data_IF_520036225535
#
_entry.id   IF_520036225535
#
_cell.length_a   1.000
_cell.length_b   1.000
_cell.length_c   1.000
_cell.angle_alpha   90.00
_cell.angle_beta   90.00
_cell.angle_gamma   90.00
#
_symmetry.space_group_name_H-M   'P 1'
#
loop_
_entity.id
_entity.type
_entity.pdbx_description
1 polymer ?
#
# COMPACT_ATOMS: atom_id res chain seq x y z
N UNK A 1 -9.24 -13.67 7.40
CA UNK A 1 -10.45 -12.82 7.08
C UNK A 1 -10.55 -11.96 8.05
N UNK A 2 -11.52 -12.43 9.21
CA UNK A 2 -11.91 -11.94 10.40
C UNK A 2 -10.92 -10.72 11.50
N UNK A 3 -9.68 -11.34 11.37
CA UNK A 3 -8.59 -11.15 11.73
C UNK A 3 -7.79 -9.97 11.16
N UNK A 4 -7.81 -9.90 9.66
CA UNK A 4 -7.21 -8.62 8.89
C UNK A 4 -8.65 -7.03 9.06
N UNK A 5 -9.72 -7.85 9.07
CA UNK A 5 -10.75 -6.68 9.73
C UNK A 5 -10.69 -6.14 10.36
N UNK A 6 -10.57 -6.64 11.65
CA UNK A 6 -10.37 -6.53 13.39
C UNK A 6 -9.11 -5.41 13.14
N UNK A 7 -8.01 -5.91 12.41
CA UNK A 7 -6.86 -4.76 12.67
C UNK A 7 -6.76 -3.90 12.05
N UNK A 8 -7.35 -4.08 10.71
CA UNK A 8 -7.94 -2.83 10.14
C UNK A 8 -8.68 -1.04 10.80
N UNK A 9 -9.52 -2.63 11.42
CA UNK A 9 -10.54 -1.68 12.55
C UNK A 9 -9.79 -0.63 13.46
N UNK A 10 -8.97 -1.30 14.56
CA UNK A 10 -7.76 -1.24 15.01
C UNK A 10 -7.13 0.16 15.14
N UNK A 11 -6.61 0.10 13.43
CA UNK A 11 -5.49 1.02 13.23
C UNK A 11 -4.02 0.20 12.81
N UNK A 12 -3.99 -1.23 13.32
CA UNK A 12 -3.03 -1.90 12.74
C UNK A 12 -1.75 -2.09 11.75
N UNK A 13 -2.94 -2.20 10.99
CA UNK A 13 -2.22 -2.12 9.46
C UNK A 13 -2.52 -0.84 9.02
N UNK A 14 -1.22 -0.56 8.23
CA UNK A 14 -1.20 0.53 7.43
C UNK A 14 -0.51 0.24 6.05
N UNK A 15 -1.70 0.30 5.08
CA UNK A 15 -1.45 0.51 3.49
C UNK A 15 0.24 1.13 3.55
N UNK A 16 0.74 0.87 2.41
CA UNK A 16 1.87 1.28 1.83
C UNK A 16 2.00 0.96 0.66
N UNK A 17 1.97 1.76 -0.54
CA UNK A 17 1.36 1.50 -2.11
C UNK A 17 2.50 2.40 -2.76
N UNK A 18 3.62 1.67 -3.46
CA UNK A 18 4.35 2.00 -4.48
C UNK A 18 4.10 2.68 -5.57
N UNK A 19 3.73 3.60 -5.99
CA UNK A 19 3.16 4.15 -7.23
C UNK A 19 2.14 5.04 -7.00
N UNK A 20 1.70 6.00 -7.52
CA UNK A 20 0.55 6.36 -7.72
C UNK A 20 -0.33 6.50 -9.53
N UNK A 21 -1.50 5.20 -9.54
CA UNK A 21 -2.04 4.99 -10.43
C UNK A 21 -3.44 5.27 -10.01
N UNK A 22 -3.98 5.48 -10.82
CA UNK A 22 -5.54 5.84 -10.61
C UNK A 22 -6.25 4.65 -9.83
N UNK A 23 -5.57 3.57 -10.12
CA UNK A 23 -6.27 2.38 -9.34
C UNK A 23 -5.89 2.03 -8.15
N UNK A 24 -4.50 2.51 -7.90
CA UNK A 24 -3.33 2.62 -6.34
C UNK A 24 -4.92 3.60 -6.23
N UNK A 25 -5.01 4.80 -6.54
CA UNK A 25 -5.87 5.64 -5.87
C UNK A 25 -7.30 5.99 -5.38
N UNK A 26 -7.68 4.79 -5.95
CA UNK A 26 -9.72 4.21 -5.83
C UNK A 26 -9.53 3.53 -4.97
N UNK A 27 -7.95 2.65 -5.02
CA UNK A 27 -8.13 1.44 -3.22
C UNK A 27 -8.02 2.27 -2.33
N UNK A 28 -6.88 3.14 -2.08
CA UNK A 28 -6.70 3.60 -0.84
C UNK A 28 -7.86 4.51 -0.84
N UNK A 29 -8.88 5.08 -1.54
CA UNK A 29 -10.27 5.66 -1.28
C UNK A 29 -11.12 4.69 -0.87
N UNK A 30 -10.97 4.00 -1.54
CA UNK A 30 -12.15 2.55 -0.57
C UNK A 30 -11.53 2.21 0.73
N UNK A 31 -10.58 2.17 0.67
CA UNK A 31 -10.06 1.44 2.17
C UNK A 31 -9.91 2.46 3.12
N UNK A 32 -9.83 3.59 2.89
CA UNK A 32 -10.62 4.65 3.47
C UNK A 32 -11.99 5.05 3.88
N UNK A 33 -12.83 5.06 2.74
CA UNK A 33 -14.39 4.52 3.17
C UNK A 33 -14.82 3.58 3.91
N UNK A 34 -14.10 2.42 3.81
CA UNK A 34 -14.84 1.86 4.56
C UNK A 34 -14.11 0.96 5.97
N UNK A 35 -13.30 1.80 5.96
CA UNK A 35 -12.21 1.07 7.62
C UNK A 35 -12.00 1.97 7.94
N UNK A 36 -11.53 3.41 7.27
CA UNK A 36 -11.54 4.62 8.20
C UNK A 36 -9.35 4.75 7.82
N UNK A 37 -9.01 3.76 6.90
CA UNK A 37 -7.97 3.85 7.24
C UNK A 37 -6.58 4.73 6.05
N UNK A 38 -5.99 4.95 5.81
CA UNK A 38 -4.89 6.04 5.53
C UNK A 38 -4.02 5.32 4.86
N UNK A 39 -3.57 5.52 3.85
CA UNK A 39 -2.70 5.01 2.95
C UNK A 39 -1.60 5.93 2.52
N UNK A 40 -0.20 5.21 2.73
CA UNK A 40 1.02 5.82 2.37
C UNK A 40 0.99 5.58 1.40
N UNK A 41 1.34 6.38 0.43
CA UNK A 41 2.03 6.29 -0.85
C UNK A 41 3.55 7.09 -1.53
N UNK A 42 3.92 5.86 -1.54
CA UNK A 42 5.63 6.64 -2.53
C UNK A 42 5.21 6.37 -4.01
N UNK A 43 6.27 7.80 -4.38
CA UNK A 43 5.64 8.03 -5.72
C UNK A 43 6.62 9.21 -5.78
N UNK A 44 6.83 9.43 -7.05
CA UNK A 44 7.91 9.76 -7.70
C UNK A 44 7.19 11.36 -7.81
N UNK A 45 6.16 11.85 -8.23
CA UNK A 45 5.65 12.87 -8.08
C UNK A 45 4.14 12.94 -7.87
N UNK A 46 3.78 13.83 -6.93
CA UNK A 46 2.27 14.14 -6.46
C UNK A 46 1.83 15.32 -7.24
N UNK A 47 0.78 14.52 -7.48
CA UNK A 47 -0.10 15.78 -8.50
C UNK A 47 -0.95 16.64 -7.33
N UNK A 48 -1.27 18.01 -8.25
CA UNK A 48 -1.21 18.96 -6.92
C UNK A 48 -2.35 18.81 -6.17
N UNK A 49 -3.58 18.18 -7.03
CA UNK A 49 -5.00 17.79 -6.46
C UNK A 49 -5.05 16.64 -5.61
N UNK A 50 -4.11 15.89 -5.63
CA UNK A 50 -3.69 14.69 -4.80
C UNK A 50 -3.10 15.31 -3.40
N UNK A 51 -2.38 16.30 -3.20
CA UNK A 51 -2.41 16.52 -2.15
C UNK A 51 -3.24 16.93 -0.67
N UNK A 52 -4.06 17.08 -1.52
CA UNK A 52 -5.51 17.57 -1.05
C UNK A 52 -6.24 16.08 -0.24
N UNK A 53 -5.96 15.25 -0.29
CA UNK A 53 -6.50 13.73 -0.63
C UNK A 53 -6.65 13.54 0.86
N UNK A 54 -7.68 13.38 2.19
CA UNK A 54 -7.59 12.70 3.24
C UNK A 54 -7.18 11.38 3.58
N UNK A 55 -7.45 10.48 2.27
CA UNK A 55 -6.92 9.29 2.32
C UNK A 55 -5.64 8.63 1.99
N UNK A 56 -5.25 9.74 1.88
CA UNK A 56 -3.85 9.43 1.66
C UNK A 56 -2.41 9.96 1.84
N UNK A 57 -1.62 9.29 2.75
CA UNK A 57 -0.41 10.62 3.06
C UNK A 57 0.63 10.43 1.89
N UNK A 58 1.60 11.01 1.49
CA UNK A 58 2.55 11.59 0.30
C UNK A 58 3.81 11.58 0.85
N UNK A 59 4.78 10.52 0.21
CA UNK A 59 6.19 10.62 0.30
C UNK A 59 6.87 10.58 -0.95
N UNK A 60 7.26 11.64 -1.24
CA UNK A 60 7.99 11.81 -2.83
C UNK A 60 9.22 11.35 -2.90
N UNK A 61 9.91 10.30 -3.22
CA UNK A 61 11.26 9.53 -4.00
C UNK A 61 11.21 9.76 -5.06
N UNK A 62 11.96 10.52 -5.40
CA UNK A 62 12.58 10.94 -7.43
C UNK A 62 12.95 9.68 -7.87
N UNK A 63 12.45 9.05 -8.81
CA UNK A 63 12.72 7.87 -9.30
C UNK A 63 14.27 8.06 -10.01
N UNK A 64 14.43 9.13 -10.46
CA UNK A 64 15.88 9.39 -11.21
C UNK A 64 16.92 9.08 -9.70
N UNK A 65 16.73 8.59 -8.52
CA UNK A 65 17.36 9.28 -7.39
C UNK A 65 17.93 7.42 -7.13
N UNK A 66 17.36 6.57 -8.18
CA UNK A 66 17.42 4.94 -8.11
C UNK A 66 17.03 4.46 -7.16
N UNK A 67 16.74 2.78 -6.75
CA UNK A 67 16.41 1.85 -6.06
C UNK A 67 16.43 2.32 -4.97
N UNK A 68 18.39 2.72 -3.94
CA UNK A 68 18.16 2.47 -2.98
C UNK A 68 18.06 3.57 -1.83
N UNK A 69 17.50 4.84 -2.88
CA UNK A 69 16.94 5.92 -2.11
C UNK A 69 15.62 5.39 -1.65
N UNK A 70 14.36 4.91 -2.52
CA UNK A 70 13.53 4.05 -2.51
C UNK A 70 13.65 2.84 -1.01
N UNK A 71 14.50 2.49 -1.37
CA UNK A 71 14.47 1.20 -0.35
C UNK A 71 14.76 1.91 1.31
N UNK A 72 15.97 2.93 1.06
CA UNK A 72 16.44 3.56 1.98
C UNK A 72 14.87 4.70 2.91
N UNK A 73 14.28 4.99 1.97
CA UNK A 73 13.28 5.84 2.42
C UNK A 73 11.96 4.47 3.29
N UNK A 74 11.77 3.36 2.40
CA UNK A 74 11.05 2.58 2.96
C UNK A 74 11.13 1.99 4.86
N UNK A 75 12.79 1.71 4.75
CA UNK A 75 13.45 1.47 5.81
C UNK A 75 13.13 2.42 7.08
N UNK A 76 13.69 3.89 6.59
CA UNK A 76 13.16 4.68 7.51
C UNK A 76 12.12 5.16 8.13
N UNK A 77 11.03 4.50 7.09
CA UNK A 77 9.33 4.91 7.42
C UNK A 77 9.45 3.61 8.30
N UNK A 78 9.59 2.66 8.28
CA UNK A 78 9.30 1.22 9.26
C UNK A 78 9.84 1.63 10.32
N UNK A 79 11.40 2.34 10.20
CA UNK A 79 11.54 2.92 11.84
C UNK A 79 11.18 3.85 12.31
N UNK A 80 10.54 4.89 11.98
CA UNK A 80 9.70 5.80 12.10
C UNK A 80 8.30 5.22 12.85
N UNK A 81 7.73 4.11 12.39
CA UNK A 81 6.24 3.95 12.98
C UNK A 81 6.91 2.98 14.52
N UNK A 82 7.88 2.51 14.51
CA UNK A 82 8.76 1.82 15.47
C UNK A 82 7.89 0.41 16.25
N UNK A 83 6.67 0.57 15.98
CA UNK A 83 5.53 -0.12 16.58
C UNK A 83 5.68 -1.51 16.44
N UNK A 84 6.04 -2.55 16.72
CA UNK A 84 6.10 -3.98 16.37
C UNK A 84 4.56 -4.35 16.24
N UNK A 85 3.60 -4.06 16.75
CA UNK A 85 2.30 -4.73 16.36
C UNK A 85 1.64 -4.22 15.25
N UNK A 86 1.82 -3.14 14.39
CA UNK A 86 1.37 -2.65 13.21
C UNK A 86 1.66 -3.86 12.24
N UNK A 87 1.24 -3.69 11.44
CA UNK A 87 1.62 -4.33 9.93
C UNK A 87 1.58 -3.77 8.95
N UNK A 88 2.60 -3.35 7.91
CA UNK A 88 3.43 -2.67 6.96
C UNK A 88 2.76 -3.67 6.24
N UNK A 89 1.62 -3.04 4.91
CA UNK A 89 1.08 -4.05 4.00
C UNK A 89 1.86 -3.44 3.06
N UNK A 90 2.87 -3.54 2.11
CA UNK A 90 3.59 -3.23 0.91
C UNK A 90 2.79 -3.51 -0.10
N UNK A 91 2.49 -2.92 -1.11
CA UNK A 91 1.91 -3.06 -1.94
C UNK A 91 2.35 -1.72 -3.64
N UNK A 92 2.91 -3.53 -4.37
CA UNK A 92 3.50 -2.51 -5.39
C UNK A 92 2.06 -1.95 -6.77
N UNK A 93 2.31 -1.01 -7.03
CA UNK A 93 1.39 -0.78 -7.75
C UNK A 93 1.37 -0.11 -9.20
N UNK A 94 3.14 -0.66 -10.02
CA UNK A 94 2.79 -0.49 -10.88
C UNK A 94 4.10 -1.71 -11.28
N UNK A 95 4.63 -2.28 -12.76
CA UNK A 95 5.20 -3.16 -12.91
C UNK A 95 7.14 -2.68 -12.57
N UNK A 96 7.32 -1.03 -12.72
CA UNK A 96 8.53 -0.66 -12.04
C UNK A 96 9.01 -1.40 -10.83
N UNK A 97 7.53 -0.66 -9.97
CA UNK A 97 7.41 -1.19 -8.42
C UNK A 97 7.34 -2.77 -8.20
N UNK A 98 6.80 -3.13 -8.55
CA UNK A 98 6.69 -4.48 -8.74
C UNK A 98 7.58 -5.14 -8.69
N UNK A 99 8.66 -5.27 -9.90
CA UNK A 99 10.30 -5.49 -10.31
C UNK A 99 11.02 -5.12 -8.88
N UNK A 100 11.35 -3.69 -8.63
CA UNK A 100 11.64 -3.59 -7.48
C UNK A 100 11.27 -4.30 -5.85
N UNK A 101 10.18 -4.45 -5.55
CA UNK A 101 9.97 -5.35 -4.59
C UNK A 101 10.61 -6.31 -4.18
N UNK A 102 9.90 -7.69 -5.69
CA UNK A 102 10.31 -8.47 -5.82
C UNK A 102 11.92 -8.65 -5.98
N UNK A 103 12.75 -8.04 -6.07
CA UNK A 103 14.16 -7.72 -6.36
C UNK A 103 14.50 -7.82 -4.98
N UNK A 104 14.22 -7.44 -4.31
CA UNK A 104 14.88 -7.10 -2.79
C UNK A 104 13.63 -7.84 -1.91
N UNK A 105 12.93 -8.98 -2.08
CA UNK A 105 11.57 -9.34 -1.52
C UNK A 105 12.55 -9.38 0.15
N UNK A 106 13.33 -10.31 -0.04
CA UNK A 106 14.33 -10.63 1.15
C UNK A 106 14.47 -9.69 2.05
N UNK A 107 15.07 -9.04 2.08
CA UNK A 107 15.07 -7.34 2.64
C UNK A 107 13.69 -6.88 3.67
N UNK A 108 13.30 -6.87 2.23
CA UNK A 108 11.53 -6.08 2.34
C UNK A 108 10.93 -6.48 3.26
N UNK A 109 10.66 -8.14 3.59
CA UNK A 109 9.94 -8.72 4.29
C UNK A 109 10.23 -9.57 5.66
N UNK A 110 11.19 -8.39 6.10
CA UNK A 110 11.58 -8.81 7.36
C UNK A 110 10.24 -7.13 8.33
N UNK A 111 10.15 -6.70 7.67
CA UNK A 111 9.64 -5.32 7.97
C UNK A 111 8.27 -5.36 7.16
N UNK A 112 7.70 -5.51 6.15
CA UNK A 112 6.79 -5.67 5.07
C UNK A 112 6.08 -6.82 5.00
N UNK A 113 4.55 -7.05 4.88
CA UNK A 113 4.46 -8.20 4.19
C UNK A 113 4.17 -7.63 3.19
N UNK A 114 4.70 -8.31 1.84
CA UNK A 114 4.08 -7.78 0.79
C UNK A 114 3.17 -8.52 -0.06
N UNK A 115 2.31 -7.61 -0.92
CA UNK A 115 1.31 -8.18 -1.27
C UNK A 115 0.74 -7.55 -2.79
N UNK A 116 0.54 -8.38 -3.87
CA UNK A 116 -0.14 -7.60 -5.15
C UNK A 116 -1.66 -6.75 -4.98
N UNK A 117 -1.41 -5.97 -5.77
CA UNK A 117 -3.22 -5.36 -5.36
C UNK A 117 -4.25 -5.89 -5.37
N UNK A 118 -4.26 -7.01 -6.44
CA UNK A 118 -5.33 -8.35 -6.74
C UNK A 118 -5.30 -9.05 -5.68
N UNK A 119 -4.41 -8.93 -4.98
CA UNK A 119 -4.12 -9.73 -3.62
C UNK A 119 -5.13 -9.44 -2.66
N UNK A 120 -4.87 -8.16 -2.28
CA UNK A 120 -4.84 -7.10 -1.36
C UNK A 120 -6.43 -6.57 -1.55
N UNK A 121 -7.21 -6.21 -2.71
CA UNK A 121 -8.28 -6.31 -2.94
C UNK A 121 -9.16 -7.29 -2.84
N UNK A 122 -8.57 -8.81 -2.96
CA UNK A 122 -9.05 -10.01 -2.29
C UNK A 122 -9.31 -10.30 -0.90
N UNK A 123 -8.49 -9.84 -0.11
CA UNK A 123 -8.57 -9.94 1.25
C UNK A 123 -9.47 -8.83 2.21
N UNK A 124 -8.86 -7.40 1.69
CA UNK A 124 -9.67 -6.33 2.25
C UNK A 124 -11.08 -6.25 1.22
N UNK A 125 -11.18 -6.93 0.57
CA UNK A 125 -12.92 -6.28 -0.35
C UNK A 125 -13.39 -7.78 -1.26
N UNK A 126 -12.64 -8.55 -0.40
CA UNK A 126 -13.35 -9.89 -1.23
C UNK A 126 -14.90 -9.95 -1.61
N UNK A 127 -16.13 -9.30 -0.72
CA UNK A 127 -16.91 -9.49 -0.82
C UNK A 127 -18.06 -8.84 -1.69
N UNK A 128 -16.80 -7.77 -2.04
CA UNK A 128 -17.22 -6.83 -3.00
C UNK A 128 -16.78 -7.51 -4.78
N UNK A 129 -15.49 -8.20 -4.08
CA UNK A 129 -14.65 -8.32 -5.62
C UNK A 129 -15.24 -10.04 -6.34
N UNK A 130 -15.97 -10.97 -5.54
CA UNK A 130 -16.61 -12.55 -5.39
C UNK A 130 -17.46 -12.13 -6.13
N UNK A 131 -18.59 -11.56 -6.23
CA UNK A 131 -19.76 -11.69 -6.97
C UNK A 131 -19.44 -10.61 -8.71
N UNK A 132 -18.94 -10.02 -8.63
CA UNK A 132 -17.96 -9.89 -9.97
C UNK A 132 -16.83 -10.77 -10.52
N UNK A 133 -16.63 -11.75 -10.08
CA UNK A 133 -16.23 -12.96 -10.39
C UNK A 133 -17.09 -14.16 -10.92
N UNK A 134 -18.05 -14.16 -9.75
CA UNK A 134 -19.17 -15.22 -10.06
C UNK A 134 -19.84 -15.19 -11.57
N UNK A 135 -20.26 -13.32 -11.72
CA UNK A 135 -20.91 -12.88 -12.86
C UNK A 135 -20.07 -13.25 -13.88
N UNK A 136 -18.87 -12.95 -14.23
CA UNK A 136 -18.32 -13.12 -15.38
C UNK A 136 -17.63 -14.83 -15.42
N UNK A 137 -17.95 -15.20 -14.21
CA UNK A 137 -17.53 -16.91 -14.33
C UNK A 137 -18.97 -17.58 -14.83
#
# INVERSE_FOLDING_TARGET
MEYIMNDVLSGAIVPVLLGLTPEAGETAHRMYRRHGVISHVFCDRIPLASRLSLCMKFHRIPQTAGEQLMLQALSDFADQLGNADLILYLIPCNEHYTNLVWDHAEDLERRFVIADRAEMERVWFGAEAAPLEEVTA
#
